data_IF_451694531045
#
_entry.id   IF_451694531045
#
_cell.length_a   1.000
_cell.length_b   1.000
_cell.length_c   1.000
_cell.angle_alpha   90.00
_cell.angle_beta   90.00
_cell.angle_gamma   90.00
#
_symmetry.space_group_name_H-M   'P 1'
#
loop_
_entity.id
_entity.type
_entity.pdbx_description
1 polymer ?
#
# COMPACT_ATOMS: atom_id res chain seq x y z
N UNK A 1 -7.50 7.21 15.70
CA UNK A 1 -6.21 6.65 15.66
C UNK A 1 -5.20 7.10 15.40
N UNK A 2 -3.70 6.79 15.52
CA UNK A 2 -2.81 7.39 15.36
C UNK A 2 -2.43 7.63 14.15
N UNK A 3 -2.11 9.23 13.29
CA UNK A 3 -1.95 9.88 12.22
C UNK A 3 -0.81 8.90 11.16
N UNK A 4 0.18 8.83 12.49
CA UNK A 4 1.82 7.63 12.15
C UNK A 4 1.35 6.59 11.41
N UNK A 5 0.85 5.85 12.25
CA UNK A 5 0.00 4.62 11.86
C UNK A 5 -0.76 4.37 10.31
N UNK A 6 -1.81 5.30 10.46
CA UNK A 6 -2.03 5.59 8.95
C UNK A 6 -1.59 5.54 8.12
N UNK A 7 -0.22 6.54 8.47
CA UNK A 7 0.54 6.69 6.88
C UNK A 7 1.55 5.64 6.97
N UNK A 8 2.13 5.26 7.99
CA UNK A 8 2.43 4.05 7.54
C UNK A 8 2.04 2.43 6.54
N UNK A 9 0.49 2.60 6.83
CA UNK A 9 -0.08 1.45 5.84
C UNK A 9 0.02 2.40 5.03
N UNK A 10 -0.42 3.59 4.67
CA UNK A 10 -0.62 4.12 3.15
C UNK A 10 0.64 3.49 2.77
N UNK A 11 1.85 4.18 3.56
CA UNK A 11 3.29 3.99 2.62
C UNK A 11 3.67 1.96 2.12
N UNK A 12 2.89 1.39 3.21
CA UNK A 12 3.37 -0.09 2.89
C UNK A 12 2.25 -0.88 2.25
N UNK A 13 0.84 -0.33 1.51
CA UNK A 13 0.15 -0.26 0.48
C UNK A 13 0.84 -0.56 -0.47
N UNK A 14 0.80 -1.85 -1.37
CA UNK A 14 1.12 -1.98 -2.80
C UNK A 14 0.15 -1.95 -3.74
N UNK A 15 -1.32 -1.85 -3.36
CA UNK A 15 -1.96 -1.07 -4.44
C UNK A 15 -2.32 0.07 -4.96
N UNK A 16 -1.76 0.83 -3.65
CA UNK A 16 -1.32 2.31 -4.14
C UNK A 16 -0.03 2.45 -4.92
N UNK A 17 -0.48 3.21 -6.32
CA UNK A 17 0.98 4.27 -6.69
C UNK A 17 0.92 4.86 -5.59
N UNK A 18 3.08 5.47 -6.21
CA UNK A 18 3.03 6.27 -5.42
C UNK A 18 2.63 7.93 -5.69
N UNK A 19 2.05 8.36 -6.57
CA UNK A 19 0.71 9.60 -6.50
C UNK A 19 -0.30 9.39 -5.77
N UNK A 20 -0.81 8.21 -5.81
CA UNK A 20 -1.78 7.78 -4.56
C UNK A 20 -1.44 7.95 -3.18
N UNK A 21 -0.10 7.15 -2.96
CA UNK A 21 0.36 7.45 -1.42
C UNK A 21 1.12 8.94 -1.48
N UNK A 22 1.66 9.77 -1.87
CA UNK A 22 1.07 11.18 -1.98
C UNK A 22 0.14 11.89 -1.43
N UNK A 23 -0.77 11.88 -2.13
CA UNK A 23 -2.63 12.10 -1.82
C UNK A 23 -2.91 11.90 -0.80
N UNK A 24 -2.82 10.84 -0.29
CA UNK A 24 -3.60 10.25 1.03
C UNK A 24 -2.39 10.96 2.36
N UNK A 25 -1.11 10.64 2.23
CA UNK A 25 -0.33 11.33 2.80
C UNK A 25 -0.70 12.46 3.12
N UNK A 26 -0.60 13.58 2.45
CA UNK A 26 -1.11 14.93 2.16
C UNK A 26 -2.22 15.40 3.20
N UNK A 27 -3.36 14.66 2.57
CA UNK A 27 -5.25 14.33 3.02
C UNK A 27 -5.23 14.03 4.36
N UNK A 28 -4.76 12.73 4.76
CA UNK A 28 -4.67 12.63 6.29
C UNK A 28 -5.28 13.39 7.54
N UNK A 29 -3.59 14.60 7.36
CA UNK A 29 -4.06 15.37 8.26
C UNK A 29 -5.16 16.50 8.58
N UNK A 30 -6.25 16.15 7.71
CA UNK A 30 -7.59 17.38 7.70
C UNK A 30 -8.53 16.41 7.99
N UNK A 31 -8.48 15.01 7.69
CA UNK A 31 -9.21 13.91 7.88
C UNK A 31 -9.77 13.70 9.22
N UNK A 32 -11.77 13.63 9.31
CA UNK A 32 -12.22 13.15 10.72
C UNK A 32 -11.90 12.11 11.12
N UNK A 33 -12.26 11.63 12.71
CA UNK A 33 -11.58 10.27 12.90
C UNK A 33 -12.63 9.18 12.13
N UNK A 34 -13.84 9.71 12.01
CA UNK A 34 -14.16 8.56 11.25
C UNK A 34 -13.98 8.33 9.89
N UNK A 35 -13.29 9.62 9.40
CA UNK A 35 -12.60 9.05 7.79
C UNK A 35 -11.48 8.32 7.91
N UNK A 36 -10.72 8.97 8.85
CA UNK A 36 -9.36 8.22 9.28
C UNK A 36 -9.86 6.78 9.32
N UNK A 37 -10.33 6.46 10.26
CA UNK A 37 -11.06 4.92 10.81
C UNK A 37 -11.96 4.06 9.32
N UNK A 38 -12.54 4.97 8.72
CA UNK A 38 -12.45 4.07 7.13
C UNK A 38 -11.39 4.04 6.31
N UNK A 39 -10.31 4.98 6.24
CA UNK A 39 -9.46 4.54 5.29
C UNK A 39 -8.68 3.47 6.07
N UNK A 40 -8.43 3.02 7.37
CA UNK A 40 -7.95 2.18 7.92
C UNK A 40 -8.31 1.03 7.77
N UNK A 41 -9.68 0.89 7.38
CA UNK A 41 -10.52 -0.50 7.25
C UNK A 41 -9.85 -0.96 5.66
N UNK A 42 -10.42 -0.29 4.62
CA UNK A 42 -10.32 -0.24 3.31
C UNK A 42 -8.68 -0.57 3.49
N UNK A 43 -7.60 -0.26 3.74
CA UNK A 43 -6.42 -0.30 4.24
C UNK A 43 -6.22 -1.49 4.76
N UNK A 44 -6.75 -2.38 5.87
CA UNK A 44 -6.55 -3.72 6.33
C UNK A 44 -6.98 -4.30 5.23
N UNK A 45 -8.51 -4.39 4.58
CA UNK A 45 -9.02 -5.24 3.92
C UNK A 45 -7.83 -5.47 2.52
N UNK A 46 -7.11 -4.15 2.03
CA UNK A 46 -6.40 -4.08 1.04
C UNK A 46 -5.05 -5.38 0.76
N UNK A 47 -4.82 -5.16 2.48
CA UNK A 47 -3.49 -5.44 2.52
C UNK A 47 -3.94 -7.35 2.64
N UNK A 48 -5.25 -7.85 3.01
CA UNK A 48 -5.87 -9.24 2.90
C UNK A 48 -6.12 -10.08 1.63
N UNK A 49 -6.30 -9.23 0.75
CA UNK A 49 -6.77 -9.63 -0.56
C UNK A 49 -5.26 -10.81 -1.29
N UNK A 50 -5.63 -11.75 -1.65
CA UNK A 50 -4.89 -12.94 -1.98
C UNK A 50 -4.24 -12.80 -2.74
N UNK A 51 -4.87 -12.12 -4.07
CA UNK A 51 -4.17 -11.88 -5.47
C UNK A 51 -2.78 -10.74 -4.98
N UNK A 52 -2.65 -9.73 -4.05
CA UNK A 52 -1.73 -9.22 -3.92
C UNK A 52 -0.24 -9.90 -3.30
N UNK A 53 -0.42 -10.90 -2.54
CA UNK A 53 0.42 -12.06 -2.08
C UNK A 53 0.86 -12.85 -3.33
N UNK A 54 0.29 -13.07 -4.33
CA UNK A 54 0.26 -13.81 -5.52
C UNK A 54 1.30 -13.63 -6.81
N UNK A 55 0.44 -12.49 -7.19
CA UNK A 55 1.00 -10.91 -7.38
C UNK A 55 2.53 -10.47 -7.67
N UNK A 56 2.66 -10.09 -5.52
CA UNK A 56 4.23 -9.75 -5.81
C UNK A 56 4.92 -11.16 -5.86
N UNK A 57 4.43 -12.42 -5.69
CA UNK A 57 5.28 -13.76 -6.07
C UNK A 57 5.97 -13.46 -7.01
N UNK A 58 4.78 -13.42 -8.25
CA UNK A 58 5.03 -13.39 -9.35
C UNK A 58 5.72 -12.55 -9.80
N UNK A 59 6.15 -11.10 -9.94
CA UNK A 59 6.66 -10.05 -9.50
C UNK A 59 8.01 -10.05 -9.48
N UNK A 60 8.30 -10.79 -8.11
CA UNK A 60 9.62 -11.14 -7.84
C UNK A 60 10.33 -12.41 -8.06
N UNK A 61 9.63 -13.19 -8.52
CA UNK A 61 9.86 -14.23 -9.89
C UNK A 61 10.58 -13.43 -11.38
N UNK A 62 9.84 -12.74 -11.47
CA UNK A 62 9.64 -12.16 -13.07
C UNK A 62 11.24 -11.15 -12.59
N UNK A 63 11.01 -10.23 -11.68
CA UNK A 63 12.63 -9.32 -11.39
C UNK A 63 13.82 -10.36 -11.47
N UNK A 64 13.79 -11.40 -10.64
CA UNK A 64 14.80 -12.37 -10.40
C UNK A 64 15.27 -12.70 -11.71
N UNK A 65 14.05 -13.23 -12.63
CA UNK A 65 14.73 -13.83 -13.72
C UNK A 65 15.17 -12.92 -14.85
N UNK A 66 14.91 -11.55 -14.95
CA UNK A 66 14.80 -10.39 -15.49
C UNK A 66 16.85 -9.73 -15.16
N UNK A 67 16.89 -9.79 -14.03
CA UNK A 67 17.83 -9.72 -13.38
C UNK A 67 19.25 -10.89 -13.98
N UNK A 68 19.18 -12.05 -14.13
CA UNK A 68 20.09 -12.98 -14.02
C UNK A 68 20.03 -12.95 -15.94
N UNK A 69 18.97 -12.40 -16.79
CA UNK A 69 19.07 -12.36 -18.14
C UNK A 69 19.74 -11.13 -18.54
N UNK A 70 20.67 -10.44 -17.55
CA UNK A 70 21.24 -9.18 -18.23
C UNK A 70 22.35 -9.44 -17.45
N UNK A 71 23.41 -10.21 -16.59
CA UNK A 71 24.87 -10.33 -16.51
C UNK A 71 24.86 -11.62 -17.34
#
# INVERSE_FOLDING_TARGET
MDTKTLQSKIQSCRMLSDSRRAYWASNVPTMTDSQQKRLDEILTEAASIPWTKKAEQTLQLLKKVTAALTN
#
